data_IF_322109163875
#
_entry.id   IF_322109163875
#
_cell.length_a   1.000
_cell.length_b   1.000
_cell.length_c   1.000
_cell.angle_alpha   90.00
_cell.angle_beta   90.00
_cell.angle_gamma   90.00
#
_symmetry.space_group_name_H-M   'P 1'
#
loop_
_entity.id
_entity.type
_entity.pdbx_description
1 polymer ?
#
# COMPACT_ATOMS: atom_id res chain seq x y z
N UNK A 1 123.69 -23.22 127.28
CA UNK A 1 123.56 -22.99 125.51
C UNK A 1 124.42 -23.72 124.93
N UNK A 2 125.50 -23.65 124.76
CA UNK A 2 126.38 -25.02 123.69
C UNK A 2 126.32 -26.52 124.05
N UNK A 3 126.09 -27.10 125.18
CA UNK A 3 125.47 -28.68 125.27
C UNK A 3 124.14 -28.60 124.76
N UNK A 4 123.31 -28.07 124.39
CA UNK A 4 121.83 -28.15 123.90
C UNK A 4 122.23 -28.40 122.42
N UNK A 5 123.20 -27.65 121.94
CA UNK A 5 123.27 -27.09 120.35
C UNK A 5 123.73 -28.59 119.83
N UNK A 6 124.96 -29.21 120.85
CA UNK A 6 125.95 -30.02 120.01
C UNK A 6 124.87 -31.64 120.77
N UNK A 7 123.63 -31.38 121.17
CA UNK A 7 123.05 -32.61 121.34
C UNK A 7 122.26 -32.07 120.41
N UNK A 8 121.23 -31.18 119.21
CA UNK A 8 120.52 -31.10 118.49
C UNK A 8 121.58 -31.37 116.86
N UNK A 9 122.77 -30.45 117.11
CA UNK A 9 123.77 -31.32 115.91
C UNK A 9 123.50 -32.80 116.47
N UNK A 10 124.47 -33.31 116.71
CA UNK A 10 124.49 -34.71 116.93
C UNK A 10 123.04 -35.36 116.58
N UNK A 11 121.85 -35.00 116.78
CA UNK A 11 121.01 -35.49 116.81
C UNK A 11 120.31 -35.19 114.86
N UNK A 12 120.03 -34.47 114.71
CA UNK A 12 120.44 -33.93 113.57
C UNK A 12 121.31 -34.69 112.21
N UNK A 13 123.02 -35.11 112.97
CA UNK A 13 123.99 -36.18 111.90
C UNK A 13 123.28 -37.22 112.13
N UNK A 14 122.65 -37.76 113.19
CA UNK A 14 122.11 -39.43 113.57
C UNK A 14 121.08 -39.67 112.69
N UNK A 15 119.93 -38.77 112.35
CA UNK A 15 119.04 -38.46 111.73
C UNK A 15 119.11 -38.57 110.13
N UNK A 16 120.44 -37.62 109.89
CA UNK A 16 120.75 -37.29 108.70
C UNK A 16 120.72 -38.77 108.16
N UNK A 17 122.27 -39.35 109.06
CA UNK A 17 122.72 -40.39 108.65
C UNK A 17 121.87 -41.90 108.43
N UNK A 18 120.64 -41.86 109.52
CA UNK A 18 119.37 -42.91 109.43
C UNK A 18 118.95 -42.16 107.90
N UNK A 19 118.74 -41.44 107.33
CA UNK A 19 117.81 -41.08 106.31
C UNK A 19 118.56 -41.29 104.74
N UNK A 20 119.86 -41.07 105.27
CA UNK A 20 121.41 -42.02 104.44
C UNK A 20 120.83 -43.20 103.90
N UNK A 21 120.59 -43.57 105.31
CA UNK A 21 120.57 -45.22 104.98
C UNK A 21 119.46 -45.88 104.29
N UNK A 22 118.08 -45.17 104.45
CA UNK A 22 117.33 -45.81 104.39
C UNK A 22 116.53 -45.05 103.18
N UNK A 23 116.99 -43.53 102.46
CA UNK A 23 116.96 -42.75 101.37
C UNK A 23 116.62 -43.96 99.79
N UNK A 24 118.40 -44.82 99.72
CA UNK A 24 118.53 -45.60 98.67
C UNK A 24 117.59 -46.86 98.73
N UNK A 25 116.85 -47.54 99.71
CA UNK A 25 115.87 -48.34 100.22
C UNK A 25 114.67 -47.98 99.71
N UNK A 26 113.94 -46.54 99.82
CA UNK A 26 113.15 -45.99 99.75
C UNK A 26 112.88 -45.61 97.73
N UNK A 27 114.02 -45.07 97.44
CA UNK A 27 114.28 -45.12 96.25
C UNK A 27 114.35 -45.82 95.46
N UNK A 28 114.73 -46.82 95.69
CA UNK A 28 115.02 -48.50 94.84
C UNK A 28 113.16 -48.67 94.76
N UNK A 29 112.79 -48.62 95.94
CA UNK A 29 111.49 -48.94 95.57
C UNK A 29 110.36 -48.42 95.43
N UNK A 30 110.63 -47.03 95.19
CA UNK A 30 109.89 -46.04 94.18
C UNK A 30 110.16 -46.56 92.89
N UNK A 31 110.90 -46.49 92.13
CA UNK A 31 111.46 -47.05 91.06
C UNK A 31 111.15 -48.05 90.50
N UNK A 32 110.99 -49.49 91.62
CA UNK A 32 110.66 -50.72 91.38
C UNK A 32 108.82 -49.99 90.81
N UNK A 33 108.21 -49.45 92.00
CA UNK A 33 106.72 -49.53 91.73
C UNK A 33 106.62 -49.03 90.06
N UNK A 34 107.14 -47.52 89.76
CA UNK A 34 106.98 -47.08 88.92
C UNK A 34 107.39 -47.58 87.79
N UNK A 35 108.57 -48.37 87.68
CA UNK A 35 108.64 -49.06 86.93
C UNK A 35 108.13 -50.33 86.44
N UNK A 36 107.30 -50.84 87.26
CA UNK A 36 106.58 -52.01 87.01
C UNK A 36 105.05 -51.29 86.97
N UNK A 37 104.63 -50.15 86.81
CA UNK A 37 103.81 -49.15 86.58
C UNK A 37 103.69 -48.98 85.31
N UNK A 38 104.76 -48.36 84.74
CA UNK A 38 104.88 -48.37 83.35
C UNK A 38 105.10 -49.25 82.35
N UNK A 39 105.84 -50.38 83.17
CA UNK A 39 105.72 -51.91 82.11
C UNK A 39 104.34 -52.14 82.40
N UNK A 40 103.88 -52.29 83.08
CA UNK A 40 102.40 -52.63 82.77
C UNK A 40 101.25 -51.96 81.66
N UNK A 41 101.66 -50.72 81.82
CA UNK A 41 100.83 -49.89 80.90
C UNK A 41 101.41 -49.48 79.38
N UNK A 42 102.61 -49.99 78.90
CA UNK A 42 103.46 -49.96 77.82
C UNK A 42 103.41 -51.49 77.04
N UNK A 43 103.30 -51.66 75.98
CA UNK A 43 103.41 -53.40 75.38
C UNK A 43 104.89 -53.54 75.26
N UNK A 44 105.57 -54.13 75.71
CA UNK A 44 106.27 -54.79 76.13
C UNK A 44 107.11 -56.47 75.37
N UNK A 45 105.88 -56.86 74.33
CA UNK A 45 106.44 -57.65 73.20
C UNK A 45 106.41 -57.25 72.20
N UNK A 46 107.40 -57.91 71.26
CA UNK A 46 107.19 -57.63 69.56
C UNK A 46 105.72 -58.12 69.15
N UNK A 47 105.21 -59.39 69.71
CA UNK A 47 103.98 -59.56 69.28
C UNK A 47 102.83 -58.94 69.75
N UNK A 48 102.93 -57.86 70.72
CA UNK A 48 102.01 -56.70 71.36
C UNK A 48 102.36 -55.45 70.22
N UNK A 49 103.18 -54.71 70.15
CA UNK A 49 103.81 -53.79 68.81
C UNK A 49 103.14 -54.75 67.48
N UNK A 50 103.30 -55.62 67.20
CA UNK A 50 102.75 -55.96 65.76
C UNK A 50 101.31 -55.92 66.05
N UNK A 51 100.81 -55.95 67.19
CA UNK A 51 98.72 -56.84 67.26
C UNK A 51 98.47 -55.22 67.22
N UNK A 52 98.97 -54.02 67.50
CA UNK A 52 98.62 -52.82 67.65
C UNK A 52 99.32 -52.52 66.12
N UNK A 53 99.61 -52.57 65.57
CA UNK A 53 100.23 -52.52 64.51
C UNK A 53 98.95 -52.39 63.22
N UNK A 54 99.22 -54.11 63.47
CA UNK A 54 97.62 -54.63 62.81
C UNK A 54 96.39 -53.97 62.94
N UNK A 55 96.21 -53.65 63.97
CA UNK A 55 94.63 -53.34 64.58
C UNK A 55 94.52 -51.81 64.09
N UNK A 56 95.53 -51.41 64.47
CA UNK A 56 96.09 -49.67 63.56
C UNK A 56 95.42 -49.53 61.64
N UNK A 57 96.39 -50.64 61.35
CA UNK A 57 95.96 -51.08 59.77
C UNK A 57 94.62 -51.55 60.00
N UNK A 58 93.77 -52.38 60.52
CA UNK A 58 92.48 -52.91 60.49
C UNK A 58 91.76 -51.75 60.57
N UNK A 59 92.03 -51.09 61.62
CA UNK A 59 91.38 -49.90 61.98
C UNK A 59 91.08 -49.18 60.95
N UNK A 60 92.38 -48.03 60.14
CA UNK A 60 92.35 -47.48 58.99
C UNK A 60 91.77 -48.16 57.52
N UNK A 61 92.27 -49.38 57.36
CA UNK A 61 91.25 -50.36 56.01
C UNK A 61 89.62 -50.59 56.58
N UNK A 62 89.19 -50.47 57.51
CA UNK A 62 87.82 -50.58 58.15
C UNK A 62 87.37 -49.25 57.98
N UNK A 63 87.66 -48.13 58.51
CA UNK A 63 87.33 -46.79 58.00
C UNK A 63 87.13 -46.19 56.37
N UNK A 64 88.60 -46.47 55.79
CA UNK A 64 88.75 -46.31 54.69
C UNK A 64 87.89 -46.82 53.84
N UNK A 65 86.95 -48.36 53.64
CA UNK A 65 86.14 -48.81 53.20
C UNK A 65 85.07 -48.46 53.64
N UNK A 66 84.46 -48.01 55.04
CA UNK A 66 83.09 -47.48 55.32
C UNK A 66 83.20 -46.24 54.60
N UNK A 67 84.07 -45.16 54.61
CA UNK A 67 84.30 -44.19 53.38
C UNK A 67 84.06 -44.42 52.08
N UNK A 68 84.43 -45.06 51.55
CA UNK A 68 84.07 -45.33 50.15
C UNK A 68 82.90 -46.07 50.25
N UNK A 69 82.54 -46.64 51.09
CA UNK A 69 81.03 -47.41 51.00
C UNK A 69 80.12 -45.82 50.65
N UNK A 70 80.19 -45.10 51.52
CA UNK A 70 79.38 -43.84 52.17
C UNK A 70 79.83 -42.92 50.99
N UNK A 71 81.09 -42.65 50.12
CA UNK A 71 80.80 -42.13 48.83
C UNK A 71 80.32 -42.88 47.37
N UNK A 72 80.26 -44.68 47.20
CA UNK A 72 79.53 -44.64 47.09
C UNK A 72 78.02 -44.62 47.26
N UNK A 73 77.23 -44.31 47.85
CA UNK A 73 75.52 -44.64 48.23
C UNK A 73 75.63 -42.83 47.95
N UNK A 74 76.32 -41.85 48.35
CA UNK A 74 76.49 -40.64 48.30
C UNK A 74 76.00 -40.64 46.33
N UNK A 75 77.10 -40.93 45.83
CA UNK A 75 77.41 -41.16 44.49
C UNK A 75 76.18 -41.49 43.87
N UNK A 76 75.93 -42.66 44.16
CA UNK A 76 74.53 -43.17 43.88
C UNK A 76 73.20 -42.68 44.02
N UNK A 77 73.00 -41.92 44.84
CA UNK A 77 71.61 -41.09 45.22
C UNK A 77 71.92 -39.59 44.49
N UNK A 78 73.07 -39.11 44.00
CA UNK A 78 73.54 -38.32 43.29
C UNK A 78 73.16 -38.16 42.12
N UNK A 79 73.03 -39.34 41.44
CA UNK A 79 73.09 -40.21 40.27
C UNK A 79 72.08 -40.23 39.98
N UNK A 80 70.86 -41.15 41.30
CA UNK A 80 69.08 -41.11 41.22
C UNK A 80 68.74 -39.58 41.26
N UNK A 81 69.12 -38.64 42.07
CA UNK A 81 68.17 -37.31 41.69
C UNK A 81 68.69 -36.56 40.61
N UNK A 82 69.87 -36.70 39.85
CA UNK A 82 70.10 -35.60 38.84
C UNK A 82 68.79 -36.82 37.79
N UNK A 83 68.56 -37.70 37.62
CA UNK A 83 67.96 -38.81 36.40
C UNK A 83 66.19 -38.29 37.22
N UNK A 84 66.03 -37.86 38.43
CA UNK A 84 64.99 -37.55 38.95
C UNK A 84 64.53 -35.57 38.56
N UNK A 85 65.35 -34.97 38.42
CA UNK A 85 65.80 -33.67 37.66
C UNK A 85 65.07 -33.61 36.77
N UNK A 86 66.06 -34.64 35.65
CA UNK A 86 65.75 -34.83 34.40
C UNK A 86 64.64 -34.95 34.07
N UNK A 87 63.64 -35.71 34.28
CA UNK A 87 62.70 -36.17 34.20
C UNK A 87 61.51 -35.30 34.89
N UNK A 88 61.45 -34.54 36.05
CA UNK A 88 60.63 -33.19 36.54
C UNK A 88 61.12 -31.70 35.54
N UNK A 89 62.44 -31.73 34.74
CA UNK A 89 62.14 -30.91 33.89
C UNK A 89 61.59 -31.39 32.39
N UNK A 90 61.73 -32.65 32.34
CA UNK A 90 60.84 -32.59 31.32
C UNK A 90 59.26 -32.63 30.86
N UNK A 91 58.73 -33.23 32.05
CA UNK A 91 57.32 -32.63 32.98
C UNK A 91 57.14 -31.09 32.89
N UNK A 92 58.20 -30.13 33.38
CA UNK A 92 57.71 -29.25 33.05
C UNK A 92 57.81 -28.42 31.91
N UNK A 93 58.68 -28.74 31.05
CA UNK A 93 58.61 -28.55 29.69
C UNK A 93 57.36 -28.56 29.01
N UNK A 94 56.56 -30.36 29.16
CA UNK A 94 55.61 -30.49 28.65
C UNK A 94 54.01 -29.88 28.84
N UNK A 95 54.55 -29.55 30.15
CA UNK A 95 53.13 -28.93 31.10
C UNK A 95 53.43 -27.41 30.60
N UNK A 96 54.30 -26.66 30.41
CA UNK A 96 54.56 -25.10 29.64
C UNK A 96 54.40 -25.04 28.63
N UNK A 97 54.43 -25.83 27.60
CA UNK A 97 54.04 -26.33 26.11
C UNK A 97 52.50 -26.64 25.99
N UNK A 98 52.01 -27.69 26.81
CA UNK A 98 50.26 -27.48 27.11
C UNK A 98 49.91 -25.68 27.81
N UNK A 99 50.35 -25.36 29.04
CA UNK A 99 49.89 -23.97 29.35
C UNK A 99 49.86 -23.21 28.10
N UNK A 100 50.73 -23.11 27.29
CA UNK A 100 50.81 -22.40 26.03
C UNK A 100 49.82 -22.42 24.60
N UNK A 101 49.88 -23.55 24.69
CA UNK A 101 48.78 -23.97 23.38
C UNK A 101 47.10 -23.59 24.17
N UNK A 102 46.72 -24.16 25.57
CA UNK A 102 45.35 -23.08 26.51
C UNK A 102 45.72 -21.76 26.07
N UNK A 103 46.60 -21.24 26.34
CA UNK A 103 46.29 -19.66 26.36
C UNK A 103 46.43 -19.07 24.82
N UNK A 104 46.88 -19.82 24.02
CA UNK A 104 46.74 -19.51 22.55
C UNK A 104 45.17 -19.74 22.56
N UNK A 105 45.14 -21.01 22.74
CA UNK A 105 43.20 -21.19 22.88
C UNK A 105 42.20 -20.46 23.04
N UNK A 106 42.83 -19.93 23.80
CA UNK A 106 41.69 -18.50 25.28
C UNK A 106 42.08 -17.56 24.50
N UNK A 107 43.07 -17.71 23.88
CA UNK A 107 42.98 -15.74 23.44
C UNK A 107 42.15 -16.17 22.22
N UNK A 108 42.30 -17.24 21.46
CA UNK A 108 41.55 -17.22 19.57
C UNK A 108 39.91 -17.14 19.98
N UNK A 109 39.54 -17.93 21.56
CA UNK A 109 38.14 -17.87 22.12
C UNK A 109 37.79 -16.48 22.54
N UNK A 110 38.84 -15.41 23.33
CA UNK A 110 38.25 -14.38 23.72
C UNK A 110 37.98 -13.66 22.30
N UNK A 111 38.93 -13.63 21.41
CA UNK A 111 38.51 -12.60 19.79
C UNK A 111 37.38 -12.88 19.33
N UNK A 112 36.93 -14.28 19.22
CA UNK A 112 36.09 -14.71 18.28
C UNK A 112 34.52 -14.38 19.22
N UNK A 113 35.04 -14.30 21.11
CA UNK A 113 33.58 -13.85 21.78
C UNK A 113 33.23 -12.49 21.42
N UNK A 114 34.51 -11.64 21.05
CA UNK A 114 34.29 -9.98 21.19
C UNK A 114 33.47 -9.53 19.50
N UNK A 115 34.57 -10.55 18.87
CA UNK A 115 33.22 -10.84 17.28
C UNK A 115 32.05 -10.86 17.05
N UNK A 116 31.89 -12.05 18.53
CA UNK A 116 30.10 -12.31 18.17
C UNK A 116 29.45 -11.54 18.91
N UNK A 117 30.08 -10.68 20.23
CA UNK A 117 29.39 -9.72 21.07
C UNK A 117 29.05 -7.70 19.88
N UNK A 118 30.14 -7.98 19.35
CA UNK A 118 29.97 -7.10 17.78
C UNK A 118 28.67 -7.09 16.89
N UNK A 119 28.56 -8.31 16.59
CA UNK A 119 27.42 -8.98 15.77
C UNK A 119 26.29 -9.17 16.44
N UNK A 120 26.21 -9.04 17.53
CA UNK A 120 25.06 -8.89 18.13
C UNK A 120 24.25 -7.38 18.76
N UNK A 121 25.23 -6.81 19.17
CA UNK A 121 25.59 -5.16 19.10
C UNK A 121 25.00 -4.84 17.51
N UNK A 122 25.21 -5.32 16.54
CA UNK A 122 25.14 -4.81 14.75
C UNK A 122 23.91 -5.27 14.80
N UNK A 123 23.56 -6.84 15.13
CA UNK A 123 21.94 -7.27 14.88
C UNK A 123 21.00 -6.29 15.87
N UNK A 124 20.73 -6.38 16.63
CA UNK A 124 20.39 -5.37 18.08
C UNK A 124 19.81 -3.95 17.26
N UNK A 125 21.17 -3.45 16.52
CA UNK A 125 20.73 -1.99 16.26
C UNK A 125 20.20 -1.81 14.56
N UNK A 126 20.64 -2.85 14.11
CA UNK A 126 19.55 -3.40 12.78
C UNK A 126 18.07 -3.66 13.02
N UNK A 127 17.72 -4.64 14.07
CA UNK A 127 16.72 -4.84 14.77
C UNK A 127 15.48 -4.13 15.17
N UNK A 128 16.39 -2.52 15.61
CA UNK A 128 15.33 -1.24 16.51
C UNK A 128 15.47 -0.87 15.14
N UNK A 129 16.52 -0.18 14.15
CA UNK A 129 16.02 0.66 13.19
C UNK A 129 14.74 -0.12 12.36
N UNK A 130 14.58 -1.74 12.16
CA UNK A 130 14.08 -2.10 11.45
C UNK A 130 11.95 -2.68 11.96
N UNK A 131 12.53 -2.17 13.78
CA UNK A 131 11.26 -2.06 14.12
C UNK A 131 10.60 0.02 14.10
N UNK A 132 11.66 0.00 13.79
CA UNK A 132 11.48 1.66 13.60
C UNK A 132 10.49 2.10 12.36
N UNK A 133 11.65 1.40 11.16
CA UNK A 133 10.95 1.56 10.03
C UNK A 133 9.65 0.88 9.58
N UNK A 134 8.99 -0.41 10.66
CA UNK A 134 7.47 -0.55 10.35
C UNK A 134 6.59 -0.08 11.04
N UNK A 135 6.98 0.39 11.82
CA UNK A 135 6.01 2.09 13.02
C UNK A 135 5.89 2.82 11.89
N UNK A 136 6.69 3.29 11.18
CA UNK A 136 7.15 4.47 10.39
C UNK A 136 5.67 4.08 9.05
N UNK A 137 5.82 2.64 8.74
CA UNK A 137 5.38 2.38 7.87
C UNK A 137 3.97 1.69 8.09
N UNK A 138 3.60 1.52 9.28
CA UNK A 138 1.79 1.29 10.03
C UNK A 138 1.44 2.42 10.22
N UNK A 139 2.08 3.80 10.15
CA UNK A 139 1.92 5.45 10.35
C UNK A 139 1.09 5.66 9.11
N UNK A 140 2.12 5.79 8.03
CA UNK A 140 1.74 5.98 7.18
C UNK A 140 0.59 5.13 6.05
N UNK A 141 0.49 4.07 6.85
CA UNK A 141 -0.70 3.14 6.01
C UNK A 141 -1.99 3.04 6.98
N UNK A 142 -1.98 3.91 8.01
CA UNK A 142 -2.92 4.71 8.69
C UNK A 142 -3.46 6.16 7.95
N UNK A 143 -2.49 6.59 7.31
CA UNK A 143 -2.75 8.29 6.53
C UNK A 143 -2.87 7.48 5.60
N UNK A 144 -2.47 7.07 4.85
CA UNK A 144 -3.24 6.57 3.21
C UNK A 144 -4.58 6.16 3.62
N UNK A 145 -5.12 5.33 4.82
CA UNK A 145 -6.06 4.84 4.59
C UNK A 145 -6.93 5.57 5.08
N UNK A 146 -6.89 6.71 5.85
CA UNK A 146 -7.76 7.71 5.82
C UNK A 146 -7.36 9.01 4.66
N UNK A 147 -6.70 8.81 4.22
CA UNK A 147 -6.75 9.95 2.67
C UNK A 147 -7.22 9.03 1.72
N UNK A 148 -7.63 7.65 1.83
CA UNK A 148 -9.07 7.20 0.72
C UNK A 148 -10.22 7.16 1.28
N UNK A 149 -10.34 7.29 2.76
CA UNK A 149 -11.73 7.61 2.85
C UNK A 149 -11.76 8.79 2.48
N UNK A 150 -11.35 9.95 3.02
CA UNK A 150 -11.54 11.44 2.74
C UNK A 150 -11.73 10.99 0.70
N UNK A 151 -11.10 10.97 0.08
CA UNK A 151 -11.20 10.74 -1.32
C UNK A 151 -12.41 10.62 -1.96
N UNK A 152 -12.42 9.24 -1.28
CA UNK A 152 -14.15 8.29 -1.56
C UNK A 152 -15.26 9.30 -1.00
N UNK A 153 -14.87 9.97 0.36
CA UNK A 153 -16.43 10.88 1.04
C UNK A 153 -16.36 12.23 -0.24
N UNK A 154 -15.36 12.43 -0.77
CA UNK A 154 -15.11 13.61 -1.77
C UNK A 154 -15.92 13.28 -3.08
N UNK A 155 -15.52 12.28 -3.61
CA UNK A 155 -15.51 11.62 -4.76
C UNK A 155 -17.18 10.94 -4.56
N UNK A 156 -17.76 10.95 -3.67
CA UNK A 156 -19.52 10.67 -3.43
C UNK A 156 -20.14 11.82 -3.47
N UNK A 157 -19.44 13.25 -2.64
CA UNK A 157 -19.85 13.99 -2.55
C UNK A 157 -19.72 15.09 -3.96
N UNK A 158 -19.09 14.60 -5.27
CA UNK A 158 -19.27 15.25 -6.37
C UNK A 158 -19.82 14.67 -7.21
N UNK A 159 -20.04 12.95 -6.84
CA UNK A 159 -21.32 12.14 -7.90
C UNK A 159 -22.41 12.84 -7.18
N UNK A 160 -22.57 13.15 -6.18
CA UNK A 160 -23.76 13.53 -5.68
C UNK A 160 -24.30 14.84 -6.58
N UNK A 161 -22.90 16.05 -6.21
CA UNK A 161 -23.36 17.19 -6.95
C UNK A 161 -23.67 17.04 -8.39
N UNK A 162 -23.36 16.03 -9.16
CA UNK A 162 -23.15 16.09 -10.34
C UNK A 162 -24.59 15.64 -11.02
N UNK A 163 -24.93 14.55 -9.83
CA UNK A 163 -26.56 13.95 -9.83
C UNK A 163 -27.26 15.32 -9.59
N UNK A 164 -27.43 16.16 -8.69
CA UNK A 164 -28.09 16.89 -8.76
C UNK A 164 -27.88 18.23 -9.44
N UNK A 165 -26.94 18.30 -10.33
CA UNK A 165 -26.80 19.16 -11.61
C UNK A 165 -27.82 19.05 -12.77
N UNK A 166 -27.37 17.42 -12.86
CA UNK A 166 -28.06 16.68 -13.79
C UNK A 166 -29.65 17.12 -13.81
N UNK A 167 -30.33 17.00 -12.15
CA UNK A 167 -31.52 16.81 -12.19
C UNK A 167 -31.82 18.61 -12.28
N UNK A 168 -31.21 19.19 -11.79
CA UNK A 168 -31.61 20.80 -12.00
C UNK A 168 -31.59 21.12 -13.41
N UNK A 169 -30.70 20.47 -14.45
CA UNK A 169 -30.91 20.97 -15.58
C UNK A 169 -32.39 20.28 -16.01
N UNK A 170 -32.18 19.21 -16.04
CA UNK A 170 -33.55 18.71 -16.35
C UNK A 170 -34.97 19.41 -15.99
N UNK A 171 -34.65 20.06 -14.32
CA UNK A 171 -35.77 21.04 -14.34
C UNK A 171 -36.26 22.16 -14.98
N UNK A 172 -35.03 22.81 -15.54
CA UNK A 172 -34.51 23.65 -16.20
C UNK A 172 -35.28 23.61 -17.47
N UNK A 173 -34.98 22.19 -18.36
CA UNK A 173 -35.35 21.90 -19.89
C UNK A 173 -36.89 22.02 -19.63
N UNK A 174 -37.79 21.32 -18.24
CA UNK A 174 -39.06 21.07 -18.00
C UNK A 174 -39.51 22.43 -18.27
N UNK A 175 -39.51 23.59 -17.37
CA UNK A 175 -39.35 24.75 -17.28
C UNK A 175 -39.06 25.60 -18.47
N UNK A 176 -38.28 25.67 -19.02
CA UNK A 176 -38.02 26.20 -20.42
C UNK A 176 -39.11 25.80 -21.91
N UNK A 177 -39.53 24.27 -21.37
CA UNK A 177 -40.56 24.02 -22.34
C UNK A 177 -41.80 24.23 -22.24
N UNK A 178 -42.06 24.58 -20.62
CA UNK A 178 -43.90 24.99 -20.62
C UNK A 178 -43.30 26.31 -20.48
N UNK A 179 -42.31 27.07 -20.27
CA UNK A 179 -42.46 28.91 -21.15
C UNK A 179 -42.79 29.21 -22.47
N UNK A 180 -42.10 27.78 -23.36
CA UNK A 180 -42.23 27.94 -24.38
C UNK A 180 -44.06 27.64 -25.12
N UNK A 181 -44.42 26.55 -24.38
CA UNK A 181 -45.90 26.00 -24.72
C UNK A 181 -46.70 27.34 -23.91
N UNK A 182 -46.18 27.99 -22.84
CA UNK A 182 -47.16 29.25 -23.11
C UNK A 182 -46.71 29.86 -23.85
N UNK A 183 -45.87 30.87 -24.34
CA UNK A 183 -45.50 31.95 -25.37
C UNK A 183 -46.20 31.49 -26.40
N UNK A 184 -46.71 30.48 -26.46
CA UNK A 184 -47.26 29.36 -27.72
C UNK A 184 -48.87 29.84 -27.97
N UNK A 185 -49.56 29.24 -26.41
CA UNK A 185 -50.61 29.53 -26.07
C UNK A 185 -50.87 31.54 -26.18
N UNK A 186 -50.00 31.76 -25.41
CA UNK A 186 -50.36 33.66 -25.50
C UNK A 186 -50.13 34.40 -26.77
N UNK A 187 -49.60 33.35 -27.90
CA UNK A 187 -49.84 34.12 -29.34
C UNK A 187 -50.61 33.72 -30.08
N UNK A 188 -51.44 32.39 -29.59
CA UNK A 188 -52.88 31.87 -30.22
C UNK A 188 -54.24 32.58 -29.43
N UNK A 189 -53.73 32.81 -28.19
CA UNK A 189 -54.78 33.97 -27.70
C UNK A 189 -54.40 35.80 -28.13
N UNK A 190 -53.66 35.70 -28.39
CA UNK A 190 -53.41 37.21 -29.12
C UNK A 190 -53.80 36.87 -30.50
N UNK A 191 -53.95 35.92 -31.78
CA UNK A 191 -54.19 35.67 -32.58
C UNK A 191 -55.92 35.65 -32.70
N UNK A 192 -56.30 34.81 -32.06
CA UNK A 192 -57.52 34.72 -31.59
C UNK A 192 -58.29 35.98 -31.17
N UNK A 193 -57.44 37.14 -30.14
CA UNK A 193 -58.20 38.48 -29.81
C UNK A 193 -58.10 39.06 -31.12
N UNK A 194 -56.80 39.46 -31.85
CA UNK A 194 -57.02 39.95 -33.06
C UNK A 194 -57.81 39.58 -34.16
N UNK A 195 -58.59 38.23 -34.39
CA UNK A 195 -59.49 38.01 -35.43
C UNK A 195 -60.73 38.33 -35.07
N UNK A 196 -61.07 38.08 -33.32
CA UNK A 196 -62.59 38.71 -33.23
C UNK A 196 -62.51 39.41 -32.81
N UNK A 197 -61.68 40.96 -32.61
CA UNK A 197 -61.56 41.90 -33.13
C UNK A 197 -61.82 42.57 -34.29
N UNK A 198 -61.26 42.10 -35.66
CA UNK A 198 -61.41 42.21 -37.02
C UNK A 198 -62.56 41.89 -37.23
N UNK A 199 -63.22 40.55 -36.35
CA UNK A 199 -64.58 39.97 -36.72
C UNK A 199 -65.65 41.31 -36.25
N UNK A 200 -65.15 41.56 -35.32
CA UNK A 200 -66.26 42.70 -34.21
C UNK A 200 -65.66 43.97 -35.00
N UNK A 201 -65.40 44.34 -35.67
CA UNK A 201 -65.04 45.29 -36.58
C UNK A 201 -65.92 45.47 -38.04
N UNK A 202 -65.73 44.21 -38.73
CA UNK A 202 -66.70 43.92 -39.80
C UNK A 202 -67.64 43.41 -39.50
N UNK A 203 -68.41 43.32 -38.06
CA UNK A 203 -69.88 43.05 -37.58
C UNK A 203 -70.23 44.29 -37.65
N UNK A 204 -69.64 45.49 -37.08
CA UNK A 204 -69.64 46.77 -36.55
C UNK A 204 -69.59 47.15 -37.89
N UNK A 205 -69.43 47.45 -39.22
CA UNK A 205 -69.20 47.85 -40.42
C UNK A 205 -70.54 47.39 -41.37
N UNK A 206 -70.68 46.37 -41.07
CA UNK A 206 -72.04 45.75 -41.19
C UNK A 206 -73.11 46.12 -40.76
N UNK A 207 -73.75 46.14 -39.52
CA UNK A 207 -74.00 46.62 -38.89
C UNK A 207 -74.54 48.39 -39.21
N UNK A 208 -73.35 49.04 -39.43
CA UNK A 208 -73.37 50.89 -39.57
C UNK A 208 -74.26 50.84 -41.48
N UNK A 209 -73.36 49.54 -42.20
CA UNK A 209 -74.02 49.86 -43.05
C UNK A 209 -75.34 48.97 -43.46
N UNK A 210 -76.05 48.33 -42.32
CA UNK A 210 -77.62 48.33 -42.27
C UNK A 210 -78.35 49.52 -42.28
N UNK A 211 -77.75 49.74 -40.69
CA UNK A 211 -78.22 51.50 -40.04
C UNK A 211 -78.61 51.92 -41.29
N UNK A 212 -77.43 52.06 -42.15
CA UNK A 212 -77.19 53.04 -43.56
C UNK A 212 -78.92 52.97 -44.40
N UNK A 213 -78.65 51.69 -44.87
CA UNK A 213 -80.13 51.04 -45.96
C UNK A 213 -80.97 51.48 -44.90
N UNK A 214 -81.65 50.72 -43.72
CA UNK A 214 -82.61 51.19 -42.99
C UNK A 214 -83.07 52.38 -42.81
N UNK A 215 -81.78 53.51 -42.50
CA UNK A 215 -82.24 55.02 -42.81
C UNK A 215 -82.28 55.63 -44.17
N UNK A 216 -82.25 54.71 -45.14
CA UNK A 216 -82.01 55.31 -46.69
C UNK A 216 -83.85 54.68 -46.65
N UNK A 217 -84.23 53.39 -46.64
CA UNK A 217 -85.29 52.71 -46.24
C UNK A 217 -86.51 53.59 -46.19
N UNK A 218 -86.20 54.01 -44.87
CA UNK A 218 -87.51 54.97 -43.86
C UNK A 218 -87.13 56.30 -44.83
N UNK A 219 -86.22 56.80 -45.27
CA UNK A 219 -86.40 57.94 -46.17
C UNK A 219 -87.11 57.83 -47.64
N UNK A 220 -87.35 56.26 -48.00
CA UNK A 220 -88.09 55.79 -49.47
C UNK A 220 -89.00 55.76 -48.69
N UNK A 221 -89.66 55.76 -47.56
CA UNK A 221 -90.99 55.28 -46.93
C UNK A 221 -91.50 56.84 -46.57
N UNK A 222 -91.03 57.41 -46.15
CA UNK A 222 -91.13 58.95 -45.72
C UNK A 222 -91.27 59.66 -47.24
N UNK A 223 -90.54 59.40 -48.42
CA UNK A 223 -90.99 60.19 -49.54
C UNK A 223 -92.18 59.53 -50.56
N UNK A 224 -92.55 57.90 -49.97
CA UNK A 224 -93.47 57.52 -50.44
C UNK A 224 -95.10 58.23 -49.95
N UNK A 225 -94.66 58.22 -48.56
CA UNK A 225 -95.73 58.55 -47.96
C UNK A 225 -95.83 60.58 -48.27
N UNK A 226 -95.07 61.02 -48.24
CA UNK A 226 -95.14 62.49 -48.96
C UNK A 226 -95.83 61.81 -50.76
N UNK A 227 -95.49 61.12 -51.47
CA UNK A 227 -96.05 61.32 -52.77
C UNK A 227 -97.34 60.86 -52.62
N UNK A 228 -97.79 59.96 -51.28
CA UNK A 228 -99.15 59.21 -51.56
C UNK A 228 -99.93 60.59 -50.86
N UNK A 229 -99.69 61.37 -49.90
CA UNK A 229 -100.13 62.93 -49.39
C UNK A 229 -100.15 63.85 -50.25
N UNK A 230 -98.96 64.19 -51.55
CA UNK A 230 -99.36 64.73 -52.86
C UNK A 230 -100.69 64.28 -53.72
N UNK A 231 -100.00 62.86 -53.33
CA UNK A 231 -101.46 62.25 -54.46
C UNK A 231 -102.83 62.61 -53.54
N UNK A 232 -103.35 62.06 -52.66
CA UNK A 232 -104.65 62.59 -51.70
C UNK A 232 -104.88 64.14 -51.62
N UNK A 233 -103.62 64.58 -51.61
CA UNK A 233 -104.06 66.36 -52.10
C UNK A 233 -104.46 66.49 -53.54
N UNK A 234 -103.29 65.35 -54.29
CA UNK A 234 -104.54 65.98 -55.78
C UNK A 234 -105.52 65.36 -56.15
N UNK A 235 -105.53 64.47 -55.44
CA UNK A 235 -107.36 63.19 -55.45
C UNK A 235 -108.17 64.60 -54.52
N UNK A 236 -107.91 64.98 -53.35
CA UNK A 236 -108.75 65.90 -52.72
C UNK A 236 -108.95 67.38 -53.76
N UNK A 237 -107.94 67.99 -54.51
CA UNK A 237 -108.05 69.23 -55.60
C UNK A 237 -109.16 68.68 -56.40
N UNK A 238 -108.51 67.20 -56.88
CA UNK A 238 -109.79 67.14 -57.93
C UNK A 238 -111.12 66.51 -57.88
N UNK A 239 -111.31 66.33 -56.44
CA UNK A 239 -112.26 65.95 -55.81
C UNK A 239 -113.36 67.54 -55.76
N UNK A 240 -112.49 68.20 -55.46
CA UNK A 240 -113.17 69.46 -55.16
C UNK A 240 -113.29 70.43 -56.62
N UNK A 241 -112.19 69.83 -57.41
CA UNK A 241 -112.44 70.22 -58.85
C UNK A 241 -114.05 69.55 -59.52
N UNK A 242 -114.36 68.40 -59.49
CA UNK A 242 -115.27 67.02 -59.61
C UNK A 242 -116.53 67.81 -59.26
N UNK A 243 -116.66 68.45 -57.97
CA UNK A 243 -117.41 69.10 -56.83
C UNK A 243 -117.93 70.51 -57.84
N UNK A 244 -116.97 70.92 -57.75
CA UNK A 244 -117.02 72.55 -58.81
C UNK A 244 -117.66 72.13 -60.23
N UNK A 245 -117.09 71.13 -60.84
CA UNK A 245 -117.43 71.08 -62.56
C UNK A 245 -118.77 69.76 -62.23
N UNK A 246 -119.03 68.70 -61.04
CA UNK A 246 -120.42 68.37 -61.35
C UNK A 246 -121.55 69.70 -60.63
N UNK A 247 -121.51 70.77 -60.16
CA UNK A 247 -122.37 71.70 -60.04
C UNK A 247 -122.94 72.67 -61.46
N UNK A 248 -121.81 72.67 -62.76
CA UNK A 248 -121.39 73.48 -63.57
C UNK A 248 -121.93 72.31 -64.95
N UNK A 249 -121.32 70.84 -64.93
CA UNK A 249 -122.39 70.32 -66.32
C UNK A 249 -123.10 69.27 -65.66
N UNK A 250 -124.30 69.53 -65.93
CA UNK A 250 -125.69 68.05 -66.18
C UNK A 250 -125.43 68.09 -67.50
N UNK A 251 -125.62 66.82 -67.96
CA UNK A 251 -125.00 65.99 -68.86
C UNK A 251 -124.70 65.07 -69.80
N UNK A 252 -124.61 63.94 -69.74
CA UNK A 252 -124.26 63.03 -71.10
C UNK A 252 -122.83 63.36 -71.62
N UNK A 253 -121.74 62.57 -71.89
CA UNK A 253 -121.97 60.93 -71.75
C UNK A 253 -120.47 60.30 -72.12
N UNK A 254 -120.28 59.11 -72.18
CA UNK A 254 -119.39 57.98 -72.13
C UNK A 254 -118.52 58.05 -73.48
N UNK A 255 -117.64 57.35 -74.01
CA UNK A 255 -116.76 56.21 -74.16
C UNK A 255 -115.63 55.99 -73.74
N UNK A 256 -114.52 54.83 -74.69
CA UNK A 256 -113.24 53.97 -73.64
C UNK A 256 -112.15 53.73 -74.46
N UNK A 257 -111.23 53.13 -73.79
CA UNK A 257 -110.26 52.35 -74.28
C UNK A 257 -108.96 52.62 -74.82
N UNK A 258 -108.11 51.48 -74.40
CA UNK A 258 -106.49 50.97 -75.16
C UNK A 258 -105.41 52.26 -74.83
N UNK A 259 -104.50 52.02 -74.89
CA UNK A 259 -103.34 50.34 -75.22
C UNK A 259 -102.25 50.57 -74.85
N UNK A 260 -101.58 49.38 -74.74
CA UNK A 260 -99.92 48.89 -75.29
C UNK A 260 -99.01 49.62 -74.01
N UNK A 261 -97.58 48.95 -74.00
CA UNK A 261 -97.26 47.98 -74.55
C UNK A 261 -95.49 48.30 -74.08
N UNK A 262 -94.55 47.07 -74.20
CA UNK A 262 -93.10 47.09 -74.07
C UNK A 262 -92.13 46.33 -72.91
N UNK A 263 -91.86 45.01 -73.28
CA UNK A 263 -90.43 44.53 -73.14
C UNK A 263 -89.61 45.42 -73.63
N UNK A 264 -88.35 44.94 -74.17
CA UNK A 264 -86.97 44.10 -72.92
C UNK A 264 -85.51 43.94 -73.17
N UNK A 265 -85.10 42.95 -72.78
CA UNK A 265 -83.45 42.48 -73.41
C UNK A 265 -82.42 43.09 -72.42
N UNK A 266 -81.35 42.26 -71.73
CA UNK A 266 -80.45 41.09 -72.90
C UNK A 266 -79.26 40.90 -72.10
N UNK A 267 -79.49 39.46 -71.73
CA UNK A 267 -77.63 39.12 -72.56
C UNK A 267 -76.22 39.35 -71.58
N UNK A 268 -75.34 38.50 -71.53
CA UNK A 268 -74.77 37.27 -71.26
C UNK A 268 -73.14 37.16 -70.97
N UNK A 269 -72.67 35.75 -70.63
CA UNK A 269 -71.32 35.64 -70.49
C UNK A 269 -70.51 35.61 -69.58
N UNK A 270 -69.91 34.62 -69.33
CA UNK A 270 -68.45 33.94 -69.21
C UNK A 270 -67.04 34.72 -67.94
N UNK A 271 -66.78 34.30 -67.33
CA UNK A 271 -65.18 33.79 -67.30
C UNK A 271 -64.93 32.23 -66.09
N UNK A 272 -64.74 31.67 -66.49
CA UNK A 272 -64.55 30.00 -65.84
C UNK A 272 -63.14 29.62 -65.87
N UNK A 273 -62.08 29.76 -66.57
CA UNK A 273 -60.52 29.31 -67.15
C UNK A 273 -59.50 30.30 -66.13
N UNK A 274 -59.65 31.02 -65.16
CA UNK A 274 -58.41 31.18 -64.74
C UNK A 274 -58.68 30.94 -63.43
N UNK A 275 -59.56 29.92 -62.59
CA UNK A 275 -59.16 29.65 -61.36
C UNK A 275 -58.81 28.13 -61.37
N UNK A 276 -58.85 27.36 -62.12
CA UNK A 276 -58.17 26.10 -62.45
C UNK A 276 -57.03 26.22 -62.41
N UNK A 277 -56.33 26.83 -63.63
CA UNK A 277 -54.48 27.40 -63.57
C UNK A 277 -53.92 27.85 -62.41
N UNK A 278 -54.74 28.54 -61.62
CA UNK A 278 -54.50 29.12 -60.46
C UNK A 278 -54.27 27.74 -59.18
N UNK A 279 -55.38 26.94 -59.56
CA UNK A 279 -55.37 25.89 -58.70
C UNK A 279 -54.03 24.89 -58.93
N UNK A 280 -54.15 24.74 -59.75
CA UNK A 280 -53.30 24.14 -60.86
C UNK A 280 -51.55 24.14 -59.98
N UNK A 281 -51.29 25.39 -60.53
CA UNK A 281 -49.96 26.16 -59.70
C UNK A 281 -49.12 26.25 -58.64
N UNK A 282 -50.53 26.13 -57.68
CA UNK A 282 -50.00 25.94 -56.27
C UNK A 282 -50.15 24.55 -55.72
N UNK A 283 -50.84 23.50 -56.20
CA UNK A 283 -50.77 22.16 -56.03
C UNK A 283 -49.31 22.00 -56.38
N UNK A 284 -49.15 21.92 -57.65
CA UNK A 284 -47.19 21.97 -58.03
C UNK A 284 -46.22 22.41 -57.63
N UNK A 285 -46.59 23.86 -56.96
CA UNK A 285 -45.75 24.25 -56.34
C UNK A 285 -45.82 23.67 -54.65
N UNK A 286 -47.21 23.31 -53.98
CA UNK A 286 -46.59 22.53 -52.79
C UNK A 286 -45.98 21.03 -52.95
N UNK A 287 -46.38 19.88 -53.94
CA UNK A 287 -45.39 19.26 -54.49
C UNK A 287 -44.31 19.06 -54.75
N UNK A 288 -43.38 20.57 -55.26
CA UNK A 288 -42.04 20.19 -55.09
C UNK A 288 -41.68 20.70 -53.42
N UNK A 289 -42.47 21.41 -53.06
CA UNK A 289 -41.95 21.65 -51.36
C UNK A 289 -42.51 20.28 -50.66
N UNK A 290 -43.12 19.33 -51.21
CA UNK A 290 -43.23 18.00 -50.20
C UNK A 290 -42.02 16.97 -50.41
N UNK A 291 -41.83 16.92 -51.87
CA UNK A 291 -40.59 16.43 -52.48
C UNK A 291 -38.85 17.29 -51.63
N UNK A 292 -38.92 17.93 -51.53
CA UNK A 292 -37.85 19.01 -51.16
C UNK A 292 -37.47 18.48 -49.94
N UNK A 293 -38.70 18.36 -48.98
CA UNK A 293 -38.90 18.07 -47.93
C UNK A 293 -38.59 16.23 -47.52
N UNK A 294 -39.25 15.59 -48.54
CA UNK A 294 -38.97 14.01 -48.34
C UNK A 294 -37.58 13.67 -48.89
N UNK A 295 -36.87 14.31 -49.55
CA UNK A 295 -35.21 14.16 -49.63
C UNK A 295 -34.54 14.74 -49.16
N UNK A 296 -35.34 15.94 -48.40
CA UNK A 296 -34.57 16.40 -47.10
C UNK A 296 -34.69 15.43 -45.70
N UNK A 297 -35.66 14.92 -45.76
CA UNK A 297 -35.88 13.87 -44.38
C UNK A 297 -34.84 12.14 -44.91
N UNK A 298 -34.93 11.96 -46.11
CA UNK A 298 -34.28 11.11 -46.56
C UNK A 298 -32.74 11.10 -46.27
N UNK A 299 -32.45 12.09 -46.32
CA UNK A 299 -30.31 12.38 -45.76
C UNK A 299 -30.63 12.55 -44.52
N UNK A 300 -31.22 12.50 -44.24
CA UNK A 300 -31.58 13.06 -42.34
C UNK A 300 -31.29 11.44 -42.30
N UNK A 301 -32.16 10.75 -42.20
CA UNK A 301 -32.40 9.36 -42.30
C UNK A 301 -31.18 8.30 -42.65
N UNK A 302 -30.65 8.31 -43.87
CA UNK A 302 -29.28 8.08 -44.25
C UNK A 302 -28.37 7.90 -43.07
N UNK A 303 -28.08 9.65 -42.66
CA UNK A 303 -27.38 10.43 -41.61
C UNK A 303 -27.34 9.56 -40.79
N UNK A 304 -28.80 9.61 -39.99
CA UNK A 304 -28.69 9.16 -38.34
C UNK A 304 -28.48 7.35 -38.73
N UNK A 305 -28.94 6.64 -39.91
CA UNK A 305 -28.89 5.52 -40.04
C UNK A 305 -27.06 4.88 -39.46
N UNK A 306 -25.95 6.10 -40.35
CA UNK A 306 -24.65 5.82 -40.30
C UNK A 306 -24.28 5.84 -38.85
N UNK A 307 -24.78 7.40 -38.24
CA UNK A 307 -24.29 7.70 -36.74
C UNK A 307 -24.57 6.54 -36.21
N UNK A 308 -25.66 5.90 -36.13
CA UNK A 308 -26.29 4.44 -35.40
C UNK A 308 -25.34 3.21 -35.57
N UNK A 309 -25.04 3.29 -37.17
CA UNK A 309 -23.94 1.94 -37.28
C UNK A 309 -22.60 2.19 -36.50
N UNK A 310 -22.38 3.82 -36.63
CA UNK A 310 -20.81 4.36 -35.91
C UNK A 310 -20.75 3.77 -34.82
N UNK A 311 -22.12 4.22 -34.02
CA UNK A 311 -22.39 3.95 -32.45
C UNK A 311 -22.63 2.47 -32.04
N UNK A 312 -22.76 1.63 -32.50
CA UNK A 312 -22.67 0.10 -32.66
C UNK A 312 -21.41 -0.60 -32.88
N UNK A 313 -20.72 0.28 -34.05
CA UNK A 313 -19.24 -0.51 -33.92
C UNK A 313 -18.24 0.17 -32.99
N UNK A 314 -18.54 1.38 -32.72
CA UNK A 314 -17.72 1.79 -31.17
C UNK A 314 -18.06 1.21 -29.75
N UNK A 315 -19.62 0.83 -29.74
CA UNK A 315 -19.83 0.04 -28.50
C UNK A 315 -19.48 -1.86 -28.68
N UNK A 316 -19.30 -2.22 -29.69
CA UNK A 316 -18.43 -3.22 -29.98
C UNK A 316 -16.92 -3.32 -29.33
N UNK A 317 -16.15 -2.59 -29.74
CA UNK A 317 -15.01 -1.94 -29.47
C UNK A 317 -15.00 -2.31 -28.20
N UNK A 318 -15.63 -0.75 -27.27
CA UNK A 318 -15.18 -0.71 -26.14
C UNK A 318 -15.69 -2.17 -25.02
N UNK A 319 -16.66 -2.88 -25.18
CA UNK A 319 -16.64 -4.13 -25.14
C UNK A 319 -15.57 -5.34 -25.18
N UNK A 320 -15.02 -5.33 -25.95
CA UNK A 320 -13.89 -6.35 -26.53
C UNK A 320 -12.64 -5.87 -25.45
N UNK A 321 -12.30 -4.35 -25.51
CA UNK A 321 -11.23 -3.66 -24.50
C UNK A 321 -11.39 -4.01 -23.04
N UNK A 322 -12.95 -4.01 -22.36
CA UNK A 322 -12.76 -4.33 -21.17
C UNK A 322 -12.86 -6.06 -21.03
N UNK A 323 -12.60 -6.90 -22.18
CA UNK A 323 -12.98 -8.11 -21.84
C UNK A 323 -11.11 -8.68 -21.47
N UNK A 324 -10.22 -8.10 -22.86
CA UNK A 324 -8.90 -7.76 -22.89
C UNK A 324 -8.33 -6.93 -21.68
N UNK A 325 -8.70 -5.96 -21.23
CA UNK A 325 -8.01 -5.60 -19.59
C UNK A 325 -8.35 -6.70 -18.61
N UNK A 326 -9.64 -7.07 -18.44
CA UNK A 326 -9.99 -7.84 -17.49
C UNK A 326 -9.52 -9.50 -17.32
N UNK A 327 -8.80 -9.70 -19.08
CA UNK A 327 -7.78 -11.10 -18.75
C UNK A 327 -6.54 -10.63 -18.50
N UNK A 328 -5.89 -10.04 -18.82
CA UNK A 328 -4.65 -9.54 -18.41
C UNK A 328 -4.54 -9.51 -16.63
N UNK A 329 -5.45 -8.73 -16.18
CA UNK A 329 -5.49 -8.45 -15.03
C UNK A 329 -5.41 -10.00 -14.24
N UNK A 330 -6.25 -10.69 -15.09
CA UNK A 330 -6.72 -12.31 -14.58
C UNK A 330 -5.04 -13.30 -14.59
N UNK A 331 -4.30 -12.80 -15.48
CA UNK A 331 -3.12 -13.33 -15.94
C UNK A 331 -2.04 -12.92 -14.64
N UNK A 332 -2.01 -11.51 -14.68
CA UNK A 332 -0.89 -10.74 -13.70
C UNK A 332 -1.18 -11.36 -12.03
N UNK A 333 -2.71 -11.59 -11.92
CA UNK A 333 -3.33 -12.04 -10.58
C UNK A 333 -2.55 -13.65 -10.11
N UNK A 334 -2.46 -14.48 -11.66
CA UNK A 334 -1.94 -15.42 -11.54
C UNK A 334 -0.73 -15.77 -11.15
N UNK A 335 0.33 -14.66 -11.88
CA UNK A 335 2.12 -14.89 -11.97
C UNK A 335 1.95 -14.22 -10.51
N UNK A 336 1.25 -13.10 -9.64
CA UNK A 336 1.26 -12.98 -8.31
C UNK A 336 1.70 -13.77 -7.55
N UNK A 337 -0.07 -14.53 -7.62
CA UNK A 337 -0.23 -15.76 -6.92
C UNK A 337 0.97 -17.04 -6.74
N UNK A 338 1.32 -17.02 -7.92
CA UNK A 338 2.30 -18.09 -8.35
C UNK A 338 3.46 -17.88 -7.67
N UNK A 339 4.34 -16.60 -7.56
CA UNK A 339 5.38 -16.30 -7.31
C UNK A 339 5.06 -15.91 -5.39
N UNK A 340 4.17 -15.41 -4.90
CA UNK A 340 4.05 -15.46 -3.72
C UNK A 340 3.67 -17.12 -3.06
N UNK A 341 3.66 -17.96 -3.57
CA UNK A 341 3.27 -19.92 -3.26
C UNK A 341 4.79 -19.88 -3.30
N UNK A 342 5.49 -19.69 -4.38
CA UNK A 342 6.94 -19.95 -4.29
C UNK A 342 7.48 -19.50 -3.35
N UNK A 343 7.59 -18.53 -2.84
CA UNK A 343 8.26 -17.58 -1.69
C UNK A 343 8.18 -18.69 -0.41
N UNK A 344 6.59 -19.11 -0.37
CA UNK A 344 5.99 -19.05 1.11
C UNK A 344 6.74 -20.55 0.83
N UNK A 345 6.57 -21.75 -0.45
CA UNK A 345 7.39 -23.09 -0.16
C UNK A 345 8.98 -22.79 -0.11
N UNK A 346 9.50 -21.54 -0.73
CA UNK A 346 10.79 -21.55 0.26
C UNK A 346 11.05 -21.50 1.61
N UNK A 347 9.84 -20.63 2.26
CA UNK A 347 10.61 -20.29 3.51
C UNK A 347 9.65 -21.59 4.41
N UNK A 348 8.87 -22.03 4.09
CA UNK A 348 8.24 -23.43 4.85
C UNK A 348 9.22 -24.90 4.53
N UNK A 349 10.09 -24.70 3.82
CA UNK A 349 11.27 -25.79 3.57
C UNK A 349 10.29 -27.15 2.65
N UNK A 350 11.04 -27.98 2.68
CA UNK A 350 10.98 -29.59 1.96
C UNK A 350 9.83 -30.14 2.21
N UNK A 351 9.45 -29.95 3.89
CA UNK A 351 8.27 -31.43 4.57
C UNK A 351 7.26 -30.19 4.44
N UNK A 352 6.74 -29.31 3.73
CA UNK A 352 5.55 -28.41 4.10
C UNK A 352 4.61 -28.69 3.03
N UNK A 353 3.16 -28.91 3.83
CA UNK A 353 2.09 -28.86 2.78
C UNK A 353 2.14 -28.47 1.53
N UNK A 354 2.66 -27.16 1.52
CA UNK A 354 2.71 -26.67 0.06
C UNK A 354 2.98 -27.80 -1.08
N UNK A 355 4.54 -28.26 -0.25
CA UNK A 355 5.17 -28.81 -1.23
C UNK A 355 4.82 -30.01 -1.62
N UNK A 356 4.31 -30.76 -0.44
CA UNK A 356 3.14 -31.83 -1.16
C UNK A 356 2.24 -32.10 -2.11
N UNK A 357 1.82 -30.91 -2.44
CA UNK A 357 0.45 -30.62 -2.92
C UNK A 357 1.12 -30.37 -4.62
N UNK A 358 2.26 -29.84 -4.06
CA UNK A 358 3.03 -29.73 -5.68
C UNK A 358 3.44 -30.80 -6.07
N UNK A 359 4.00 -32.07 -5.27
CA UNK A 359 4.61 -33.27 -5.94
C UNK A 359 3.23 -34.04 -6.45
N UNK A 360 2.22 -33.92 -5.80
CA UNK A 360 0.66 -34.80 -6.13
C UNK A 360 0.75 -34.85 -7.93
N UNK A 361 1.06 -36.25 -8.36
CA UNK A 361 0.68 -35.58 -9.82
C UNK A 361 -0.87 -35.38 -9.98
N UNK A 362 -1.19 -34.73 -11.33
CA UNK A 362 -2.52 -34.19 -11.83
C UNK A 362 -3.09 -35.06 -12.60
N UNK A 363 -4.44 -35.49 -11.73
CA UNK A 363 -6.25 -36.06 -11.94
C UNK A 363 -6.74 -34.95 -12.52
N UNK A 364 -6.83 -33.45 -12.82
CA UNK A 364 -7.83 -32.99 -13.46
C UNK A 364 -7.02 -31.66 -14.00
N UNK A 365 -7.01 -31.44 -15.26
CA UNK A 365 -6.70 -30.70 -16.45
C UNK A 365 -8.24 -30.24 -16.24
N UNK A 366 -7.89 -28.42 -16.40
CA UNK A 366 -9.42 -27.95 -16.48
C UNK A 366 -9.40 -28.34 -18.19
N UNK A 367 -10.65 -28.30 -18.98
CA UNK A 367 -10.18 -27.86 -20.55
C UNK A 367 -10.50 -26.67 -21.09
N UNK A 368 -9.69 -25.67 -20.37
CA UNK A 368 -9.64 -24.55 -20.55
C UNK A 368 -8.25 -24.59 -20.56
N UNK A 369 -7.49 -24.29 -22.02
CA UNK A 369 -6.11 -24.48 -22.27
C UNK A 369 -5.07 -23.02 -21.44
N UNK A 370 -5.34 -22.94 -20.48
CA UNK A 370 -4.36 -21.75 -19.98
C UNK A 370 -3.42 -23.00 -18.79
N UNK A 371 -2.13 -22.56 -18.18
CA UNK A 371 -1.41 -23.03 -17.73
C UNK A 371 -2.24 -22.55 -16.08
N UNK A 372 -1.76 -23.81 -15.87
CA UNK A 372 -2.56 -24.17 -14.43
C UNK A 372 -1.75 -23.04 -13.56
N UNK A 373 -2.22 -23.01 -12.13
CA UNK A 373 -1.13 -22.64 -10.62
C UNK A 373 0.06 -23.09 -10.61
N UNK A 374 -0.42 -24.19 -10.50
CA UNK A 374 1.01 -25.46 -9.69
C UNK A 374 1.67 -25.53 -10.63
N UNK A 375 1.58 -25.36 -12.21
CA UNK A 375 2.59 -25.39 -13.55
C UNK A 375 3.40 -23.93 -13.12
N UNK A 376 2.83 -23.26 -12.79
CA UNK A 376 3.26 -21.72 -12.54
C UNK A 376 4.50 -21.30 -11.74
N UNK A 377 4.22 -22.34 -10.53
CA UNK A 377 4.42 -22.60 -9.29
C UNK A 377 6.14 -23.31 -9.56
N UNK A 378 6.01 -24.50 -10.24
CA UNK A 378 6.74 -25.62 -10.75
C UNK A 378 7.60 -25.01 -11.60
N UNK A 379 7.57 -24.31 -12.59
CA UNK A 379 8.27 -23.39 -13.73
C UNK A 379 9.20 -21.99 -12.58
N UNK A 380 8.43 -21.45 -11.72
CA UNK A 380 9.57 -20.27 -11.21
C UNK A 380 10.27 -21.28 -10.18
N UNK A 381 10.19 -22.52 -9.41
CA UNK A 381 10.99 -23.61 -8.78
C UNK A 381 11.91 -24.09 -10.01
N UNK A 382 11.77 -24.49 -10.39
CA UNK A 382 12.75 -24.79 -11.94
C UNK A 382 14.13 -23.70 -12.29
N UNK A 383 13.27 -22.48 -13.15
CA UNK A 383 13.64 -21.42 -13.19
C UNK A 383 14.92 -20.87 -11.87
N UNK A 384 14.25 -20.68 -10.67
CA UNK A 384 15.24 -20.99 -9.27
C UNK A 384 16.43 -21.67 -9.21
N UNK A 385 16.11 -22.91 -9.54
CA UNK A 385 17.25 -24.23 -9.55
C UNK A 385 18.28 -23.70 -10.53
N UNK A 386 18.07 -23.42 -11.70
CA UNK A 386 18.86 -22.83 -12.54
C UNK A 386 19.82 -22.11 -12.50
N UNK A 387 19.39 -21.39 -12.06
CA UNK A 387 20.98 -19.93 -11.83
C UNK A 387 21.62 -20.13 -10.41
#
# INVERSE_FOLDING_TARGET
MVQSILFFVLGFLCAGFLALMIAPAVWRRAVALTRRRVEGSMPLTLAEIQADKDRVRAEFAVSARRLEMTIKSLREKAAEQLVEIGRDREALKELAAERQDKNRVVADLTTRSEELRKRDEQRQQLSERLAETERALEKRGLELRKLEHMYDDASFSSSSRQIELVARESELQKLASDISLLRGQRKEADRRSQELTAESKVLRDALKAEKKRTGDLEKKVERLLATLADREDRLERREKELVRLRERAKGAESPPAAALAGMPGSQVNATANGDIEKASAKLDADRERLEARLTSLARENRRLKTDLAAVETSKSHAGDDTGSASAALREEMNDLAAQVVALTAKLDGPDSPIAQALAAPEDARPESGGRSLADRVRALQKAASTN
#
